data_IF_910961045338
#
_entry.id   IF_910961045338
#
_cell.length_a   1.000
_cell.length_b   1.000
_cell.length_c   1.000
_cell.angle_alpha   90.00
_cell.angle_beta   90.00
_cell.angle_gamma   90.00
#
_symmetry.space_group_name_H-M   'P 1'
#
loop_
_entity.id
_entity.type
_entity.pdbx_description
1 polymer ?
#
# COMPACT_ATOMS: atom_id res chain seq x y z
N UNK A 1 -15.16 61.38 -22.49
CA UNK A 1 -14.45 59.80 -21.72
C UNK A 1 -13.30 59.36 -22.29
N UNK A 2 -12.34 58.67 -22.20
CA UNK A 2 -11.17 58.39 -22.18
C UNK A 2 -11.48 57.10 -23.48
N UNK A 3 -10.08 56.96 -24.04
CA UNK A 3 -9.29 55.90 -24.86
C UNK A 3 -10.21 54.58 -25.14
N UNK A 4 -10.31 53.51 -25.78
CA UNK A 4 -8.70 53.40 -26.73
C UNK A 4 -8.59 52.72 -28.60
N UNK A 5 -7.73 52.74 -28.91
CA UNK A 5 -7.03 52.17 -29.94
C UNK A 5 -6.64 50.89 -29.37
N UNK A 6 -7.30 49.78 -30.22
CA UNK A 6 -6.32 48.63 -30.78
C UNK A 6 -6.71 47.97 -31.58
N UNK A 7 -6.01 47.92 -32.87
CA UNK A 7 -5.67 46.82 -34.19
C UNK A 7 -4.84 45.94 -33.81
N UNK A 8 -5.42 45.14 -34.73
CA UNK A 8 -4.24 44.16 -34.73
C UNK A 8 -3.41 43.07 -34.57
N UNK A 9 -4.32 41.46 -34.12
CA UNK A 9 -3.00 41.02 -35.46
C UNK A 9 -3.56 39.56 -35.32
N UNK A 10 -3.80 38.93 -36.38
CA UNK A 10 -3.99 36.90 -36.74
C UNK A 10 -2.85 36.52 -36.00
N UNK A 11 -3.56 35.75 -34.72
CA UNK A 11 -2.76 34.70 -34.59
C UNK A 11 -3.03 33.22 -35.07
N UNK A 12 -2.28 32.83 -36.20
CA UNK A 12 -1.92 31.71 -36.59
C UNK A 12 -1.95 30.85 -36.39
N UNK A 13 -2.02 28.82 -36.55
CA UNK A 13 -1.04 27.40 -35.82
C UNK A 13 -1.20 27.13 -34.91
N UNK A 14 -1.15 26.00 -34.44
CA UNK A 14 -0.92 24.80 -35.12
C UNK A 14 -2.04 24.01 -33.94
N UNK A 15 -2.71 23.03 -34.76
CA UNK A 15 -3.75 22.18 -33.90
C UNK A 15 -2.70 20.69 -34.27
N UNK A 16 -2.19 20.43 -33.64
CA UNK A 16 -1.78 18.92 -33.45
C UNK A 16 -2.66 18.11 -32.79
N UNK A 17 -3.59 17.12 -34.05
CA UNK A 17 -3.95 15.95 -33.58
C UNK A 17 -3.27 14.53 -33.38
N UNK A 18 -2.78 13.97 -32.42
CA UNK A 18 -1.57 12.79 -32.58
C UNK A 18 -2.93 11.84 -32.67
N UNK A 19 -3.27 11.13 -33.44
CA UNK A 19 -4.21 9.76 -33.53
C UNK A 19 -2.84 8.60 -33.93
N UNK A 20 -2.99 8.38 -32.72
CA UNK A 20 -2.47 6.90 -33.02
C UNK A 20 -2.83 5.57 -33.12
N UNK A 21 -3.20 5.34 -33.88
CA UNK A 21 -4.00 4.08 -34.55
C UNK A 21 -2.51 2.80 -34.72
N UNK A 22 -2.46 2.13 -34.05
CA UNK A 22 -1.69 0.84 -33.78
C UNK A 22 -2.71 0.14 -34.71
N UNK A 23 -2.82 -0.54 -35.36
CA UNK A 23 -3.62 -1.54 -36.70
C UNK A 23 -2.66 -2.51 -36.02
N UNK A 24 -3.09 -2.97 -35.05
CA UNK A 24 -2.17 -4.21 -34.75
C UNK A 24 -3.27 -6.20 -34.87
N UNK A 25 -3.17 -6.37 -36.49
CA UNK A 25 -3.63 -7.55 -36.61
C UNK A 25 -3.05 -9.08 -35.84
N UNK A 26 -3.93 -9.85 -35.41
CA UNK A 26 -3.40 -10.96 -34.37
C UNK A 26 -5.02 -11.66 -33.45
N UNK A 27 -5.81 -12.10 -34.06
CA UNK A 27 -6.97 -13.06 -33.48
C UNK A 27 -6.01 -14.28 -32.68
N UNK A 28 -5.76 -14.01 -32.03
CA UNK A 28 -5.90 -15.66 -31.00
C UNK A 28 -6.51 -15.04 -29.60
N UNK A 29 -7.67 -16.09 -29.54
CA UNK A 29 -8.44 -16.29 -28.18
C UNK A 29 -7.43 -16.88 -27.22
N UNK A 30 -7.82 -16.28 -25.85
CA UNK A 30 -7.36 -16.51 -25.11
C UNK A 30 -7.48 -15.25 -24.09
N UNK A 31 -8.75 -15.87 -22.92
CA UNK A 31 -9.32 -14.91 -22.28
C UNK A 31 -7.87 -15.44 -20.37
N UNK A 32 -7.03 -14.59 -20.91
CA UNK A 32 -5.64 -14.38 -19.40
C UNK A 32 -6.22 -13.12 -19.73
N UNK A 33 -6.16 -12.62 -18.04
CA UNK A 33 -5.88 -11.64 -17.74
C UNK A 33 -4.99 -10.89 -17.68
N UNK A 34 -4.57 -10.13 -18.25
CA UNK A 34 -2.95 -9.68 -18.16
C UNK A 34 -2.53 -10.01 -16.53
N UNK A 35 -1.49 -11.00 -16.04
CA UNK A 35 -0.96 -11.17 -14.92
C UNK A 35 -0.45 -9.43 -14.25
N UNK A 36 -1.00 -9.18 -13.82
CA UNK A 36 -0.30 -8.26 -12.71
C UNK A 36 0.86 -8.19 -12.97
N UNK A 37 1.87 -7.12 -13.42
CA UNK A 37 2.97 -6.95 -13.33
C UNK A 37 3.86 -7.29 -11.62
N UNK A 38 4.31 -8.31 -11.73
CA UNK A 38 4.78 -8.86 -10.14
C UNK A 38 5.65 -8.00 -9.62
N UNK A 39 6.31 -7.19 -9.64
CA UNK A 39 6.84 -5.52 -9.48
C UNK A 39 5.74 -5.12 -8.59
N UNK A 40 4.32 -4.61 -9.03
CA UNK A 40 3.72 -4.02 -8.18
C UNK A 40 2.83 -4.37 -7.06
N UNK A 41 3.02 -3.51 -5.93
CA UNK A 41 2.70 -4.28 -4.72
C UNK A 41 1.16 -4.48 -4.54
N UNK A 42 0.50 -5.45 -4.05
CA UNK A 42 -0.60 -5.19 -4.13
C UNK A 42 -1.76 -4.46 -2.84
N UNK A 43 -0.75 -3.71 -2.10
CA UNK A 43 -1.57 -2.81 -1.08
C UNK A 43 0.00 -1.78 -1.18
N UNK A 44 -0.69 -0.41 -1.09
CA UNK A 44 0.22 0.86 -0.93
C UNK A 44 -0.54 1.41 0.40
N UNK A 45 0.01 2.31 1.33
CA UNK A 45 -0.84 2.72 2.26
C UNK A 45 -0.33 4.21 2.23
N UNK A 46 -1.11 5.29 1.80
CA UNK A 46 -1.11 6.10 1.51
C UNK A 46 0.23 6.83 0.94
N UNK A 47 0.48 8.21 1.01
CA UNK A 47 1.80 8.69 0.85
C UNK A 47 3.13 8.29 1.53
N UNK A 48 3.03 8.14 2.88
CA UNK A 48 3.65 8.06 3.92
C UNK A 48 4.53 6.66 4.13
N UNK A 49 3.92 5.56 2.83
CA UNK A 49 4.54 4.42 2.43
C UNK A 49 5.42 4.84 1.30
N UNK A 50 7.04 4.02 1.61
CA UNK A 50 7.90 4.05 1.10
C UNK A 50 8.21 2.49 0.87
N UNK A 51 7.76 1.80 -0.25
CA UNK A 51 8.20 0.60 -0.46
C UNK A 51 10.03 0.45 -1.12
N UNK A 52 10.48 -0.62 -0.67
CA UNK A 52 12.03 -0.87 -0.28
C UNK A 52 12.49 -1.94 -1.36
N UNK A 53 11.26 -3.24 -1.46
CA UNK A 53 11.19 -4.76 -1.74
C UNK A 53 9.28 -4.64 -2.46
N UNK A 54 9.34 -5.42 -3.33
CA UNK A 54 8.17 -5.33 -4.13
C UNK A 54 8.16 -7.09 -3.75
N UNK A 55 7.70 -7.75 -3.16
CA UNK A 55 7.43 -9.46 -4.01
C UNK A 55 8.21 -9.94 -3.35
N UNK A 56 9.44 -9.78 -2.19
CA UNK A 56 10.05 -10.91 -1.72
C UNK A 56 9.54 -12.06 -1.81
N UNK A 57 10.40 -12.93 -2.25
CA UNK A 57 10.07 -14.46 -1.67
C UNK A 57 11.06 -14.93 -1.13
N UNK A 58 12.63 -14.50 -0.84
CA UNK A 58 13.68 -14.84 0.14
C UNK A 58 14.38 -13.97 0.33
N UNK A 59 15.18 -14.25 1.65
CA UNK A 59 16.08 -13.74 2.13
C UNK A 59 17.34 -12.98 1.18
N UNK A 60 17.25 -13.67 0.40
CA UNK A 60 18.35 -13.38 -0.86
C UNK A 60 18.11 -12.04 -1.81
N UNK A 61 16.53 -11.83 -1.86
CA UNK A 61 15.51 -10.91 -2.73
C UNK A 61 15.97 -9.09 -1.97
N UNK A 62 15.93 -9.55 -0.15
CA UNK A 62 16.16 -8.56 0.74
C UNK A 62 17.72 -8.17 1.20
N UNK A 63 18.94 -8.91 1.02
CA UNK A 63 20.23 -8.80 0.96
C UNK A 63 20.95 -7.92 -0.60
N UNK A 64 19.67 -8.54 -1.82
CA UNK A 64 19.75 -7.62 -3.48
C UNK A 64 20.03 -6.55 -3.33
N UNK A 65 19.19 -5.49 -2.10
CA UNK A 65 18.86 -4.34 -2.13
C UNK A 65 19.07 -3.33 -0.92
N UNK A 66 20.17 -4.39 -0.34
CA UNK A 66 20.61 -3.94 0.86
C UNK A 66 20.23 -3.78 2.64
N UNK A 67 19.15 -4.57 2.78
CA UNK A 67 18.52 -4.55 3.65
C UNK A 67 19.59 -5.34 4.62
N UNK A 68 19.70 -4.83 5.86
CA UNK A 68 21.02 -5.05 6.97
C UNK A 68 20.44 -6.24 7.45
N UNK A 69 21.20 -7.67 7.96
CA UNK A 69 20.96 -8.59 8.47
C UNK A 69 19.52 -9.05 8.17
N UNK A 70 19.32 -9.69 6.79
CA UNK A 70 17.80 -10.10 6.82
C UNK A 70 17.22 -11.50 7.37
N UNK A 71 17.99 -12.20 7.70
CA UNK A 71 18.21 -13.32 8.61
C UNK A 71 17.53 -13.24 10.13
N UNK A 72 17.74 -11.87 10.66
CA UNK A 72 17.50 -11.35 12.02
C UNK A 72 16.32 -11.24 11.91
N UNK A 73 15.40 -10.90 10.76
CA UNK A 73 14.27 -10.19 10.65
C UNK A 73 12.68 -11.75 11.02
N UNK A 74 12.20 -10.85 12.12
CA UNK A 74 10.88 -11.69 12.58
C UNK A 74 9.62 -11.71 11.37
N UNK A 75 9.86 -11.98 10.30
CA UNK A 75 8.89 -12.43 8.90
C UNK A 75 8.25 -13.83 9.62
N UNK A 76 7.16 -13.61 9.08
CA UNK A 76 6.24 -14.73 10.22
C UNK A 76 6.29 -16.07 8.48
N UNK A 77 6.11 -17.09 9.18
CA UNK A 77 6.35 -18.45 9.12
C UNK A 77 5.70 -18.60 7.92
N UNK A 78 5.91 -19.37 6.36
CA UNK A 78 5.12 -19.85 6.13
C UNK A 78 4.47 -18.62 4.99
N UNK A 79 4.81 -17.55 4.70
CA UNK A 79 4.09 -16.24 3.72
C UNK A 79 5.04 -17.04 2.51
N UNK A 80 4.91 -16.77 1.13
CA UNK A 80 5.55 -16.80 -0.01
C UNK A 80 5.84 -15.49 -0.17
N UNK A 81 5.24 -14.63 -0.43
CA UNK A 81 5.36 -13.35 -0.97
C UNK A 81 4.91 -12.26 -0.18
N UNK A 82 6.06 -11.06 0.29
CA UNK A 82 5.79 -10.12 0.98
C UNK A 82 6.38 -8.78 0.20
N UNK A 83 5.96 -7.71 0.59
CA UNK A 83 6.55 -6.50 0.22
C UNK A 83 7.17 -5.57 1.47
N UNK A 84 8.46 -5.52 1.37
CA UNK A 84 9.75 -4.96 2.80
C UNK A 84 9.26 -3.21 2.05
N UNK A 85 8.90 -2.69 3.15
CA UNK A 85 8.63 -1.18 3.44
C UNK A 85 8.54 -0.60 4.51
N UNK A 86 9.00 0.83 4.62
CA UNK A 86 8.91 1.55 5.36
C UNK A 86 8.21 2.61 5.80
N UNK A 87 7.89 3.65 6.97
CA UNK A 87 6.88 4.53 7.04
C UNK A 87 7.12 5.82 7.41
N UNK A 88 6.71 6.74 7.11
CA UNK A 88 6.98 7.95 7.82
C UNK A 88 5.60 8.00 8.27
N UNK A 89 6.20 7.72 9.74
CA UNK A 89 4.99 8.00 10.89
C UNK A 89 4.50 8.87 10.80
N UNK A 90 4.64 10.22 11.00
CA UNK A 90 4.09 11.72 11.58
C UNK A 90 3.10 11.73 9.79
N UNK A 91 3.68 11.80 8.85
CA UNK A 91 2.69 11.87 7.80
C UNK A 91 1.89 11.10 7.57
N UNK A 92 1.86 9.40 8.16
CA UNK A 92 0.79 8.31 8.16
C UNK A 92 -0.19 8.36 9.33
N UNK A 93 0.55 9.30 10.78
CA UNK A 93 -0.61 9.53 11.25
C UNK A 93 -1.56 10.85 11.10
N UNK A 94 -0.98 11.88 10.35
CA UNK A 94 -2.34 12.87 9.77
C UNK A 94 -3.28 11.97 8.75
N UNK A 95 -2.93 11.09 7.84
CA UNK A 95 -3.05 10.43 7.00
C UNK A 95 -4.51 9.68 7.59
N UNK A 96 -3.75 8.98 8.60
CA UNK A 96 -4.86 8.00 9.19
C UNK A 96 -6.29 9.12 9.76
N UNK A 97 -5.78 10.15 10.59
CA UNK A 97 -6.97 11.54 11.09
C UNK A 97 -8.09 11.73 9.50
N UNK A 98 -7.16 12.08 8.77
CA UNK A 98 -7.94 12.47 7.87
C UNK A 98 -8.84 11.96 6.46
N UNK A 99 -8.52 10.99 6.83
CA UNK A 99 -8.99 9.98 5.68
C UNK A 99 -7.71 8.77 4.79
N UNK A 100 -7.62 7.83 5.23
CA UNK A 100 -6.43 7.02 4.86
C UNK A 100 -6.61 6.75 3.13
N UNK A 101 -5.78 7.46 2.23
CA UNK A 101 -5.48 7.13 0.89
C UNK A 101 -5.12 5.46 0.88
N UNK A 102 -5.46 4.64 -0.04
CA UNK A 102 -4.89 3.41 -0.23
C UNK A 102 -4.81 3.14 -1.86
N UNK A 103 -4.37 2.69 -2.43
CA UNK A 103 -4.17 1.74 -3.54
C UNK A 103 -3.96 0.24 -3.49
N UNK A 104 -4.93 -0.58 -3.95
CA UNK A 104 -5.00 -1.86 -3.55
C UNK A 104 -5.02 -2.64 -5.29
N UNK A 105 -4.49 -3.29 -5.54
CA UNK A 105 -4.01 -4.25 -7.24
C UNK A 105 -4.20 -2.93 -7.90
N UNK A 106 -3.11 -1.61 -7.80
CA UNK A 106 -2.94 -0.56 -8.63
C UNK A 106 -4.11 0.56 -8.74
N UNK A 107 -5.64 0.32 -7.76
CA UNK A 107 -6.39 0.72 -8.05
C UNK A 107 -6.68 1.86 -6.77
N UNK A 108 -6.97 3.58 -6.98
CA UNK A 108 -7.09 3.75 -5.94
C UNK A 108 -8.14 3.55 -4.95
N UNK A 109 -8.47 4.06 -3.87
CA UNK A 109 -9.64 3.98 -2.64
C UNK A 109 -9.27 4.84 -1.61
N UNK A 110 -10.28 5.39 -1.12
CA UNK A 110 -10.21 6.26 0.00
C UNK A 110 -10.68 5.58 1.57
N UNK A 111 -9.70 5.32 2.99
CA UNK A 111 -10.69 4.79 3.61
C UNK A 111 -11.23 6.05 4.37
N UNK A 112 -12.42 5.63 4.88
CA UNK A 112 -12.88 6.25 6.66
C UNK A 112 -12.41 5.43 7.66
N UNK A 113 -12.15 5.78 8.56
CA UNK A 113 -11.62 5.11 10.10
C UNK A 113 -11.86 6.48 11.06
N UNK A 114 -12.03 5.21 12.39
CA UNK A 114 -12.10 6.55 13.78
C UNK A 114 -11.87 5.60 14.86
N UNK A 115 -11.21 6.30 15.99
CA UNK A 115 -10.47 6.11 16.81
C UNK A 115 -10.98 5.12 17.65
N UNK A 116 -10.65 3.57 18.06
CA UNK A 116 -11.66 3.03 19.00
C UNK A 116 -10.96 3.77 20.63
N UNK A 117 -11.51 3.80 21.27
CA UNK A 117 -11.56 4.48 22.97
C UNK A 117 -11.64 3.34 23.29
N UNK A 118 -10.39 2.51 24.17
CA UNK A 118 -9.79 2.33 25.02
C UNK A 118 -9.71 2.92 26.21
N UNK A 119 -9.76 2.62 27.87
CA UNK A 119 -9.31 3.24 28.94
C UNK A 119 -7.85 4.16 28.62
N UNK A 120 -8.74 5.49 28.65
CA UNK A 120 -7.57 6.40 27.84
C UNK A 120 -5.68 6.10 28.75
N UNK A 121 -4.90 5.44 28.01
CA UNK A 121 -3.33 5.32 28.64
C UNK A 121 -2.53 6.18 27.46
N UNK A 122 -2.59 7.21 27.73
CA UNK A 122 -1.45 8.04 26.73
C UNK A 122 -0.32 7.45 27.07
N UNK A 123 -0.11 6.15 26.15
CA UNK A 123 1.09 5.81 25.68
C UNK A 123 1.74 5.97 24.64
N UNK A 124 0.59 6.95 23.47
CA UNK A 124 0.98 7.41 21.83
C UNK A 124 1.13 5.68 21.21
N UNK A 125 -0.32 5.05 21.70
CA UNK A 125 -0.81 4.22 20.92
C UNK A 125 -1.69 4.72 20.66
N UNK A 126 -2.27 4.32 19.09
CA UNK A 126 -3.67 4.31 18.86
C UNK A 126 -4.28 3.42 18.26
N UNK A 127 -5.58 2.65 18.06
CA UNK A 127 -6.39 2.04 17.17
C UNK A 127 -6.99 2.69 16.62
N UNK A 128 -7.57 1.78 15.03
CA UNK A 128 -8.06 2.66 14.46
C UNK A 128 -9.04 1.81 13.83
N UNK A 129 -10.43 1.72 13.84
CA UNK A 129 -11.34 0.43 13.11
C UNK A 129 -11.99 1.70 11.39
N UNK A 130 -12.29 0.90 10.81
CA UNK A 130 -13.11 1.48 9.79
C UNK A 130 -13.46 0.99 8.58
N UNK A 131 -13.69 1.30 7.18
CA UNK A 131 -13.93 0.31 6.48
C UNK A 131 -13.13 1.35 4.98
N UNK A 132 -13.20 0.80 3.79
CA UNK A 132 -13.24 1.56 2.41
C UNK A 132 -14.26 2.12 1.48
N UNK A 133 -14.34 3.10 1.25
CA UNK A 133 -15.59 4.17 0.86
C UNK A 133 -15.96 3.46 -0.80
N UNK A 134 -16.99 3.08 -0.38
CA UNK A 134 -17.93 2.28 -1.56
C UNK A 134 -17.58 0.38 -1.95
N UNK A 135 -17.24 -0.01 -0.59
CA UNK A 135 -16.35 -1.54 -0.81
C UNK A 135 -17.17 -1.85 0.03
N UNK A 136 -18.34 -2.70 -0.19
CA UNK A 136 -18.89 -3.13 0.51
C UNK A 136 -18.06 -4.23 1.34
N UNK A 137 -18.16 -5.38 2.46
CA UNK A 137 -17.66 -6.15 3.66
C UNK A 137 -16.29 -5.99 3.62
N UNK A 138 -15.87 -4.45 2.99
CA UNK A 138 -14.43 -4.08 3.49
C UNK A 138 -14.06 -3.93 5.20
N UNK A 139 -13.33 -4.52 5.50
CA UNK A 139 -12.71 -3.66 7.28
C UNK A 139 -11.56 -3.37 7.25
N UNK A 140 -11.18 -2.47 7.81
CA UNK A 140 -9.63 -2.03 8.45
C UNK A 140 -9.69 -1.61 10.03
N UNK A 141 -8.33 -2.17 10.29
CA UNK A 141 -7.97 -2.77 11.42
C UNK A 141 -6.60 -2.19 11.55
N UNK A 142 -6.53 -0.81 12.14
CA UNK A 142 -4.42 -0.34 12.45
C UNK A 142 -4.46 -0.20 13.71
N UNK A 143 -3.28 -0.45 14.46
CA UNK A 143 -2.46 -0.12 15.70
C UNK A 143 -1.50 0.81 15.46
N UNK A 144 -1.36 2.19 15.79
CA UNK A 144 -0.20 3.08 15.56
C UNK A 144 0.59 3.31 16.61
N UNK A 145 1.70 3.51 16.11
CA UNK A 145 3.15 4.22 17.29
C UNK A 145 3.64 5.03 17.03
N UNK A 146 5.17 5.34 18.03
CA UNK A 146 5.95 6.44 17.46
C UNK A 146 6.70 6.00 16.52
N UNK A 147 6.97 4.69 15.92
CA UNK A 147 7.71 3.99 15.31
C UNK A 147 7.30 2.62 14.54
N UNK A 148 5.69 2.08 14.62
CA UNK A 148 5.08 0.93 14.26
C UNK A 148 4.02 1.31 13.80
N UNK A 149 3.46 0.42 12.84
CA UNK A 149 2.02 0.44 12.43
C UNK A 149 1.94 -1.07 11.95
N UNK A 150 0.89 -1.51 13.09
CA UNK A 150 0.35 -3.13 12.78
C UNK A 150 -1.22 -2.80 12.08
N UNK A 151 -1.95 -3.75 11.33
CA UNK A 151 -2.97 -3.98 11.27
C UNK A 151 -3.32 -4.76 9.95
N UNK A 152 -4.92 -5.31 9.68
CA UNK A 152 -5.48 -5.77 8.55
C UNK A 152 -6.31 -5.11 7.59
N UNK A 153 -5.95 -5.23 6.73
CA UNK A 153 -7.18 -4.74 5.81
C UNK A 153 -7.90 -5.51 4.89
N UNK A 154 -8.78 -5.25 4.57
CA UNK A 154 -10.28 -6.73 4.41
C UNK A 154 -10.50 -6.31 3.03
N UNK A 155 -10.56 -6.65 2.22
CA UNK A 155 -11.09 -6.30 0.90
C UNK A 155 -11.64 -7.35 -0.14
N UNK A 156 -12.71 -7.59 -0.21
CA UNK A 156 -13.89 -8.96 -0.75
C UNK A 156 -13.21 -10.36 0.12
N UNK A 157 -12.24 -11.01 -0.51
CA UNK A 157 -12.21 -12.39 -0.21
C UNK A 157 -10.62 -12.32 0.27
N UNK A 158 -9.75 -11.23 0.23
CA UNK A 158 -8.58 -10.50 0.38
C UNK A 158 -8.10 -10.06 1.93
N UNK A 159 -7.33 -10.47 2.76
CA UNK A 159 -6.79 -9.85 3.51
C UNK A 159 -5.41 -9.46 3.62
N UNK A 160 -4.84 -8.62 3.70
CA UNK A 160 -3.61 -7.45 3.65
C UNK A 160 -2.92 -7.68 4.86
N UNK A 161 -2.32 -8.00 5.58
CA UNK A 161 -1.73 -7.86 7.23
C UNK A 161 -0.17 -7.00 7.00
N UNK A 162 -0.27 -6.24 8.37
CA UNK A 162 0.81 -4.71 8.07
C UNK A 162 1.73 -5.38 9.26
N UNK A 163 2.76 -5.59 9.52
CA UNK A 163 3.28 -5.86 10.48
C UNK A 163 5.23 -5.60 10.75
N UNK A 164 5.18 -4.73 11.70
CA UNK A 164 6.72 -4.60 12.24
C UNK A 164 7.63 -5.97 12.29
N UNK A 165 9.14 -6.32 11.33
CA UNK A 165 10.10 -6.99 11.36
C UNK A 165 11.24 -7.11 11.61
N UNK A 166 11.54 -5.95 12.06
CA UNK A 166 12.91 -5.75 12.78
C UNK A 166 12.79 -6.23 14.36
N UNK A 167 13.87 -6.94 14.85
CA UNK A 167 14.42 -6.70 15.97
C UNK A 167 14.22 -5.31 16.81
N UNK A 168 13.55 -5.42 18.42
CA UNK A 168 13.33 -4.38 18.97
C UNK A 168 14.78 -3.45 19.30
N UNK A 169 15.56 -3.69 19.19
CA UNK A 169 17.12 -3.30 19.36
C UNK A 169 17.24 -2.43 18.22
N UNK A 170 16.94 -2.39 17.17
CA UNK A 170 16.86 -1.84 15.98
C UNK A 170 15.79 -1.32 15.60
N UNK A 171 14.89 -1.26 15.54
CA UNK A 171 13.49 -0.80 15.65
C UNK A 171 13.31 0.68 16.54
N UNK A 172 14.20 0.32 17.74
CA UNK A 172 13.94 1.45 18.84
C UNK A 172 15.52 2.90 18.50
N UNK A 173 16.18 2.56 17.42
CA UNK A 173 16.56 3.10 16.61
C UNK A 173 16.85 4.02 15.84
N UNK A 174 15.51 3.58 15.23
CA UNK A 174 14.92 4.06 13.70
C UNK A 174 13.55 4.31 13.99
N UNK A 175 13.54 5.65 13.28
CA UNK A 175 12.24 6.58 13.28
C UNK A 175 11.22 5.65 12.15
N UNK A 176 11.72 4.81 11.48
CA UNK A 176 11.20 4.02 9.95
C UNK A 176 11.67 2.73 10.12
N UNK A 177 11.49 1.92 10.78
CA UNK A 177 11.70 0.55 11.04
C UNK A 177 11.11 -0.22 9.96
N UNK A 178 11.18 -1.37 9.55
CA UNK A 178 10.88 -2.08 8.19
C UNK A 178 9.99 -2.80 9.15
N UNK A 179 8.90 -2.55 7.69
CA UNK A 179 7.11 -3.28 8.13
C UNK A 179 7.57 -4.67 6.95
N UNK A 180 6.61 -5.64 6.85
CA UNK A 180 6.16 -6.48 5.62
C UNK A 180 4.76 -6.19 5.53
N UNK A 181 4.28 -6.46 4.76
CA UNK A 181 2.82 -5.98 3.78
C UNK A 181 2.76 -7.65 3.01
N UNK A 182 2.27 -8.35 3.54
CA UNK A 182 1.59 -9.44 2.97
C UNK A 182 -0.19 -10.23 2.73
N UNK A 183 -0.35 -10.51 1.74
CA UNK A 183 -2.00 -10.96 1.19
C UNK A 183 -2.30 -11.96 1.77
N UNK A 184 -3.52 -12.74 1.86
CA UNK A 184 -4.41 -14.17 2.54
C UNK A 184 -3.29 -14.66 1.23
N UNK A 185 -3.45 -14.09 0.04
CA UNK A 185 -3.51 -15.12 -1.10
C UNK A 185 -1.97 -15.94 -1.33
N UNK A 186 -0.94 -15.31 -0.34
CA UNK A 186 0.41 -15.92 -0.51
C UNK A 186 1.06 -16.30 0.84
N UNK A 187 -0.18 -16.69 1.83
CA UNK A 187 0.10 -17.99 3.13
C UNK A 187 -0.94 -19.10 2.37
N UNK A 188 -0.09 -20.15 2.21
CA UNK A 188 -0.14 -21.48 2.02
C UNK A 188 -1.96 -22.25 3.20
N UNK A 189 -2.75 -22.44 2.19
CA UNK A 189 -3.66 -22.79 3.33
C UNK A 189 -3.42 -24.28 4.33
N UNK A 190 -3.70 -23.56 5.45
CA UNK A 190 -3.19 -24.90 6.44
C UNK A 190 -4.22 -25.90 6.39
N UNK A 191 -4.13 -26.85 6.29
CA UNK A 191 -4.97 -27.86 6.57
C UNK A 191 -6.21 -26.86 7.36
N UNK A 192 -7.57 -27.77 7.33
CA UNK A 192 -8.69 -27.30 8.41
C UNK A 192 -8.39 -28.14 9.53
N UNK A 193 -7.94 -28.01 10.30
CA UNK A 193 -8.34 -28.78 11.83
C UNK A 193 -9.57 -28.57 11.89
N UNK A 194 -10.55 -29.74 12.48
CA UNK A 194 -11.68 -29.43 12.54
C UNK A 194 -11.71 -29.40 13.83
N UNK A 195 -12.36 -28.53 14.65
CA UNK A 195 -13.12 -28.22 15.35
C UNK A 195 -13.71 -29.46 16.12
N UNK A 196 -13.24 -29.99 17.13
CA UNK A 196 -13.94 -31.09 17.64
C UNK A 196 -15.18 -30.25 18.80
#
# INVERSE_FOLDING_TARGET
MKQSHVGGIALLVCLIVVVAIALGSGAQDGTGSPGADDSTPPLVIGDAMTVLVAGAASLSDLAAVGIPAPEELQIPKGIKRYDVVTFDHAALSREIRDGLPLSIHGTAYRAEQHGMNFEQIDDGINTYEGMIVGVDESDILLTTGNNALVGSIVFGNETFWIIPVEPRARAEQSASPLHVIYSSKDVPAGPLVPID
#
